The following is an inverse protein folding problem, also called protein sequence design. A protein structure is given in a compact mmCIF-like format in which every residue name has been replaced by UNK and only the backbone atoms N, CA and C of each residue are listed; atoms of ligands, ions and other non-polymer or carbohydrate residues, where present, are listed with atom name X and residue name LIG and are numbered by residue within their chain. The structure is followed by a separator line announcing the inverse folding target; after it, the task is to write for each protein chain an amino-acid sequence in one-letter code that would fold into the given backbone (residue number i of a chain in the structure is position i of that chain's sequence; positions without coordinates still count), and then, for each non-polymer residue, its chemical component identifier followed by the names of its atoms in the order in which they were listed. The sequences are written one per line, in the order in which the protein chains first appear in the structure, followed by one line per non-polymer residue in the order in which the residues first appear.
data_IF_643932966571
#
_entry.id   IF_643932966571
#
_cell.length_a   1.000
_cell.length_b   1.000
_cell.length_c   1.000
_cell.angle_alpha   90.00
_cell.angle_beta   90.00
_cell.angle_gamma   90.00
#
_symmetry.space_group_name_H-M   'P 1'
#
loop_
_entity.id
_entity.type
_entity.pdbx_description
1 polymer ?
#
# COMPACT_ATOMS: atom_id res chain seq x y z
N UNK A 1 -6.17 -13.16 -5.27
CA UNK A 1 -6.83 -12.06 -4.51
C UNK A 1 -6.60 -10.86 -3.99
N UNK A 2 -6.74 -10.14 -4.19
CA UNK A 2 -6.38 -8.75 -3.89
C UNK A 2 -7.78 -8.13 -3.21
N UNK A 3 -7.10 -8.21 -1.68
CA UNK A 3 -8.02 -7.71 -0.95
C UNK A 3 -8.70 -6.31 -0.87
N UNK A 4 -10.24 -6.25 -0.91
CA UNK A 4 -11.08 -4.49 -1.28
C UNK A 4 -10.22 -3.66 -0.73
N UNK A 5 -10.29 -2.27 -1.44
CA UNK A 5 -9.79 -0.99 -1.56
C UNK A 5 -10.25 -0.63 0.16
N UNK A 6 -11.63 -1.11 0.49
CA UNK A 6 -11.72 -0.39 1.90
C UNK A 6 -11.49 -0.78 3.40
N UNK A 7 -10.17 -1.99 3.06
CA UNK A 7 -9.96 -2.66 4.02
C UNK A 7 -9.31 -1.30 4.97
N UNK A 8 -9.56 -1.32 6.42
CA UNK A 8 -8.61 -0.34 6.89
C UNK A 8 -6.61 -0.70 7.22
N UNK A 9 -7.12 -2.12 6.60
CA UNK A 9 -5.62 -2.43 6.82
C UNK A 9 -4.49 -1.68 5.60
N UNK A 10 -5.34 -1.14 4.22
CA UNK A 10 -4.08 -0.64 3.34
C UNK A 10 -4.06 0.77 4.15
N UNK A 11 -5.14 1.31 4.84
CA UNK A 11 -4.89 2.90 5.50
C UNK A 11 -3.90 3.02 6.40
N UNK A 12 -3.71 1.38 7.39
CA UNK A 12 -2.88 1.24 8.40
C UNK A 12 -1.38 0.90 7.53
N UNK A 13 -1.42 0.13 6.55
CA UNK A 13 0.28 0.22 5.86
C UNK A 13 0.63 1.49 5.28
N UNK A 14 -0.21 2.36 4.61
CA UNK A 14 0.39 3.51 4.82
C UNK A 14 0.18 4.41 5.68
N UNK A 15 0.05 4.35 6.54
CA UNK A 15 -0.01 5.77 8.13
C UNK A 15 1.07 4.64 8.97
N UNK A 16 1.46 3.60 8.54
CA UNK A 16 2.00 2.67 9.99
C UNK A 16 3.50 2.46 9.81
N UNK A 17 4.36 3.54 9.91
CA UNK A 17 5.87 4.04 10.01
C UNK A 17 6.66 2.24 9.55
N UNK A 18 5.89 1.55 10.25
CA UNK A 18 6.33 0.34 9.73
C UNK A 18 7.52 -0.05 8.63
N UNK A 19 8.55 -0.41 8.98
CA UNK A 19 9.46 -0.90 7.81
C UNK A 19 9.38 -2.74 7.50
N UNK A 20 7.82 -3.07 7.28
CA UNK A 20 7.60 -3.58 6.50
C UNK A 20 8.62 -4.34 5.51
N UNK A 21 9.09 -5.43 5.55
CA UNK A 21 10.14 -6.04 4.38
C UNK A 21 9.27 -6.14 3.35
N UNK A 22 9.21 -5.52 2.15
CA UNK A 22 8.35 -5.52 1.01
C UNK A 22 9.67 -6.68 0.32
N UNK A 23 9.11 -7.66 -0.05
CA UNK A 23 10.03 -8.72 -1.60
C UNK A 23 9.78 -8.29 -2.49
N UNK A 24 9.30 -7.60 -3.29
CA UNK A 24 8.74 -6.78 -3.74
C UNK A 24 9.46 -5.24 -4.53
N UNK A 25 10.77 -4.80 -5.04
CA UNK A 25 11.27 -4.02 -4.56
C UNK A 25 10.35 -2.71 -5.15
N UNK A 26 9.44 -2.70 -6.18
CA UNK A 26 8.84 -1.48 -7.12
C UNK A 26 7.30 -1.55 -5.63
N UNK A 27 6.91 -2.73 -5.20
CA UNK A 27 5.70 -2.42 -4.47
C UNK A 27 6.71 -1.39 -2.92
N UNK A 28 7.98 -1.55 -2.71
CA UNK A 28 9.03 -0.98 -1.82
C UNK A 28 8.55 0.99 -2.20
N UNK A 29 9.57 0.77 -3.19
CA UNK A 29 9.32 2.10 -4.10
C UNK A 29 7.62 2.97 -3.81
N UNK A 30 6.64 2.14 -3.85
CA UNK A 30 5.70 2.77 -4.46
C UNK A 30 5.39 3.20 -2.98
N UNK A 31 5.25 2.61 -1.92
CA UNK A 31 5.12 2.98 -0.42
C UNK A 31 5.59 3.77 -0.14
N UNK A 32 7.35 3.89 -0.86
CA UNK A 32 7.77 5.17 0.11
C UNK A 32 7.49 6.45 -0.34
N UNK A 33 7.24 6.36 -1.39
CA UNK A 33 6.41 7.31 -2.51
C UNK A 33 4.96 7.87 -2.15
N UNK A 34 4.18 7.29 -1.68
CA UNK A 34 3.11 6.89 -1.01
C UNK A 34 3.09 7.90 0.70
N UNK A 35 3.78 7.13 1.42
CA UNK A 35 4.24 7.47 2.74
C UNK A 35 4.95 9.09 2.44
N UNK A 36 6.00 9.21 1.88
CA UNK A 36 6.17 10.56 1.45
C UNK A 36 5.18 11.60 1.35
N UNK A 37 4.16 11.06 0.09
CA UNK A 37 3.21 12.50 -0.05
C UNK A 37 2.03 12.55 1.04
N UNK A 38 2.00 11.09 1.93
CA UNK A 38 0.73 11.49 2.91
C UNK A 38 1.65 12.43 4.42
N UNK A 39 3.26 12.34 4.38
CA UNK A 39 4.16 13.06 5.19
C UNK A 39 3.38 14.23 4.67
N UNK A 40 3.20 15.08 3.43
CA UNK A 40 3.47 16.42 3.28
C UNK A 40 1.88 16.90 3.52
N UNK A 41 0.57 15.50 2.75
CA UNK A 41 -0.69 16.06 3.26
C UNK A 41 -1.17 14.69 3.59
N UNK A 42 -1.46 15.07 4.68
CA UNK A 42 -2.53 13.85 5.16
C UNK A 42 -3.78 13.88 5.16
N UNK A 43 -4.59 15.12 4.27
CA UNK A 43 -5.79 14.55 4.10
C UNK A 43 -6.73 13.70 3.75
N UNK A 44 -7.62 13.07 3.88
CA UNK A 44 -8.89 12.24 4.17
C UNK A 44 -8.56 11.82 2.39
N UNK A 45 -8.57 12.84 1.38
CA UNK A 45 -9.01 12.69 -0.02
C UNK A 45 -7.51 12.32 -0.48
N UNK A 46 -5.93 12.54 0.05
CA UNK A 46 -5.08 12.08 -0.81
C UNK A 46 -4.58 11.04 0.26
N UNK A 47 -5.28 10.24 1.41
CA UNK A 47 -5.29 9.14 1.72
C UNK A 47 -5.82 7.92 1.17
N UNK A 48 -7.11 8.43 0.49
CA UNK A 48 -7.98 7.72 -0.11
C UNK A 48 -7.24 7.87 -1.68
N UNK A 49 -6.64 8.57 -2.52
CA UNK A 49 -6.06 8.47 -3.51
C UNK A 49 -4.62 7.52 -3.42
N UNK A 50 -4.22 7.29 -2.83
CA UNK A 50 -2.96 7.11 -1.95
C UNK A 50 -3.30 5.12 -2.15
N UNK A 51 -4.32 4.95 -1.01
CA UNK A 51 -5.14 3.48 -1.20
C UNK A 51 -5.39 3.11 -2.46
N UNK A 52 -6.08 3.82 -3.66
CA UNK A 52 -6.44 3.53 -4.68
C UNK A 52 -5.24 2.95 -5.75
N UNK A 53 -4.59 4.11 -5.82
CA UNK A 53 -2.85 3.90 -6.48
C UNK A 53 -1.84 2.60 -5.91
N UNK A 54 -2.41 2.08 -4.54
CA UNK A 54 -1.48 1.31 -4.12
C UNK A 54 -2.57 -0.34 -4.73
N UNK A 55 -3.40 0.00 -4.30
CA UNK A 55 -4.40 -1.41 -4.79
C UNK A 55 -4.83 -1.15 -6.28
N UNK A 56 -4.54 -0.24 -7.20
CA UNK A 56 -4.61 -0.54 -8.80
C UNK A 56 -3.13 -0.84 -8.84
N UNK A 57 -1.70 -0.77 -8.77
CA UNK A 57 -0.60 -1.40 -8.70
C UNK A 57 -0.46 -2.73 -8.24
N UNK A 58 -1.27 -2.96 -6.99
CA UNK A 58 -1.45 -4.54 -6.54
C UNK A 58 -2.35 -5.38 -7.10
N UNK A 59 -3.09 -4.84 -8.16
CA UNK A 59 -4.25 -5.01 -9.02
C UNK A 59 -2.86 -5.82 -9.99
N UNK A 60 -2.32 -4.81 -11.08
CA UNK A 60 -1.44 -4.74 -12.17
C UNK A 60 -0.07 -5.66 -11.80
N UNK A 61 0.09 -6.00 -10.84
CA UNK A 61 0.95 -6.64 -9.80
C UNK A 61 0.84 -8.02 -9.36
N UNK A 62 -0.24 -8.53 -9.68
CA UNK A 62 -0.65 -9.60 -8.26
C UNK A 62 0.08 -10.46 -8.40
N UNK A 63 0.47 -11.07 -8.64
CA UNK A 63 1.57 -12.49 -8.64
C UNK A 63 2.76 -12.12 -8.28
N UNK A 64 3.07 -10.88 -8.04
CA UNK A 64 4.28 -10.65 -7.66
C UNK A 64 4.22 -9.74 -6.17
N UNK A 65 2.89 -9.34 -5.82
CA UNK A 65 2.37 -8.40 -4.80
C UNK A 65 1.69 -9.87 -3.75
N UNK A 66 1.56 -10.62 -4.21
CA UNK A 66 0.47 -11.94 -3.60
C UNK A 66 1.53 -12.35 -2.25
N UNK A 67 2.88 -12.26 -2.31
CA UNK A 67 3.45 -13.04 -1.36
C UNK A 67 3.80 -11.58 0.13
N UNK A 68 3.43 -10.65 -0.51
CA UNK A 68 3.61 -9.06 0.17
C UNK A 68 2.68 -9.19 1.15
N UNK A 69 1.36 -9.09 0.23
CA UNK A 69 -0.40 -8.94 0.73
C UNK A 69 -0.34 -10.54 1.89
N UNK A 70 -0.23 -11.50 1.41
CA UNK A 70 -0.01 -12.31 2.17
C UNK A 70 0.23 -12.54 3.41
N UNK A 71 1.69 -11.73 3.67
CA UNK A 71 2.43 -11.25 5.04
C UNK A 71 1.71 -10.07 6.13
N UNK A 72 0.68 -9.22 5.10
CA UNK A 72 0.47 -7.72 5.31
C UNK A 72 -1.59 -8.55 6.06
N UNK A 73 -2.25 -8.91 4.75
CA UNK A 73 -3.21 -9.28 5.45
C UNK A 73 -3.66 -10.64 6.18
N UNK A 74 -2.91 -11.29 7.25
CA UNK A 74 -3.10 -12.10 7.80
C UNK A 74 -4.35 -12.20 8.94
#
# INVERSE_FOLDING_TARGET
MIPEKYRPEWRSLLLSDTQQQFRFLALKLLMNRLRSRLRTDQSPSTVDACVGELHAFAIKNERFVQADLASIFR
#
